data_IF_880284814647
#
_entry.id   IF_880284814647
#
_cell.length_a   1.000
_cell.length_b   1.000
_cell.length_c   1.000
_cell.angle_alpha   90.00
_cell.angle_beta   90.00
_cell.angle_gamma   90.00
#
_symmetry.space_group_name_H-M   'P 1'
#
loop_
_entity.id
_entity.type
_entity.pdbx_description
1 polymer ?
#
# COMPACT_ATOMS: atom_id res chain seq x y z
N UNK A 1 -10.35 -0.95 -23.79
CA UNK A 1 -9.22 -0.34 -23.20
C UNK A 1 -9.17 -1.25 -21.98
N UNK A 2 -7.98 -1.92 -22.28
CA UNK A 2 -7.19 -2.54 -21.22
C UNK A 2 -7.65 -2.30 -19.55
N UNK A 3 -8.16 -3.02 -18.99
CA UNK A 3 -8.87 -2.54 -17.99
C UNK A 3 -7.46 -2.83 -16.94
N UNK A 4 -6.92 -0.86 -16.16
CA UNK A 4 -5.97 -0.47 -15.82
C UNK A 4 -6.48 -0.91 -14.04
N UNK A 5 -5.56 -1.43 -13.49
CA UNK A 5 -5.81 -1.45 -11.81
C UNK A 5 -5.53 0.03 -11.18
N UNK A 6 -6.19 0.20 -10.14
CA UNK A 6 -5.56 1.56 -9.28
C UNK A 6 -5.32 0.55 -8.20
N UNK A 7 -4.18 1.00 -7.54
CA UNK A 7 -4.00 1.20 -6.60
C UNK A 7 -3.43 2.06 -5.52
N UNK A 8 -3.72 2.20 -4.60
CA UNK A 8 -3.22 3.03 -3.21
C UNK A 8 -2.48 2.71 -2.78
N UNK A 9 -1.44 3.14 -2.44
CA UNK A 9 0.35 3.02 -1.30
C UNK A 9 -0.27 3.74 -0.31
N UNK A 10 -0.42 3.11 0.79
CA UNK A 10 -0.83 3.76 1.97
C UNK A 10 0.19 3.24 2.66
N UNK A 11 0.62 4.30 3.86
CA UNK A 11 1.35 3.67 5.30
C UNK A 11 1.75 4.68 6.21
N UNK A 12 2.20 4.24 7.17
CA UNK A 12 2.86 5.74 8.09
C UNK A 12 4.50 6.16 6.88
N UNK A 13 4.34 7.62 8.02
CA UNK A 13 5.56 8.06 7.76
C UNK A 13 6.84 7.18 7.87
N UNK A 14 7.88 7.19 6.91
CA UNK A 14 9.27 6.20 7.34
C UNK A 14 9.15 4.73 6.94
N UNK A 15 7.89 3.97 7.00
CA UNK A 15 8.06 3.04 6.58
C UNK A 15 8.57 2.60 5.29
N UNK A 16 8.77 3.14 4.61
CA UNK A 16 9.68 2.28 3.51
C UNK A 16 8.72 2.60 1.76
N UNK A 17 7.82 3.49 2.12
CA UNK A 17 6.72 3.60 1.21
C UNK A 17 7.03 3.71 0.11
N UNK A 18 7.98 5.48 0.08
CA UNK A 18 8.31 5.78 -1.17
C UNK A 18 9.30 5.10 -1.91
N UNK A 19 10.01 3.70 -0.99
CA UNK A 19 10.87 3.11 -1.49
C UNK A 19 9.90 1.61 -2.52
N UNK A 20 9.13 1.68 -1.84
CA UNK A 20 7.94 0.07 -2.47
C UNK A 20 7.84 0.67 -3.52
N UNK A 21 7.22 2.12 -3.33
CA UNK A 21 6.45 2.73 -4.92
C UNK A 21 7.28 2.59 -6.08
N UNK A 22 8.83 3.29 -5.67
CA UNK A 22 9.98 3.16 -6.52
C UNK A 22 10.07 2.02 -7.31
N UNK A 23 10.21 1.38 -6.37
CA UNK A 23 10.31 -0.51 -6.61
C UNK A 23 9.22 -0.96 -7.55
N UNK A 24 8.48 -0.54 -7.70
CA UNK A 24 7.06 -1.01 -8.43
C UNK A 24 7.30 -0.23 -9.83
N UNK A 25 7.39 0.86 -9.86
CA UNK A 25 7.13 1.66 -10.53
C UNK A 25 8.29 1.79 -11.87
N UNK A 26 9.76 1.83 -10.85
CA UNK A 26 10.76 2.16 -11.52
C UNK A 26 11.00 3.54 -12.46
N UNK A 27 11.10 4.03 -13.57
CA UNK A 27 10.92 5.45 -13.97
C UNK A 27 9.62 5.47 -14.37
N UNK A 28 8.73 4.90 -14.70
CA UNK A 28 7.29 5.35 -15.02
C UNK A 28 6.31 6.16 -14.34
N UNK A 29 7.00 7.13 -13.57
CA UNK A 29 6.53 8.02 -12.86
C UNK A 29 6.57 9.07 -13.13
N UNK A 30 5.44 10.19 -11.91
CA UNK A 30 5.14 11.86 -12.69
C UNK A 30 4.91 11.69 -11.44
N UNK A 31 5.01 13.21 -10.83
CA UNK A 31 5.13 14.11 -9.83
C UNK A 31 4.32 15.40 -10.07
N UNK A 32 3.21 16.27 -9.85
CA UNK A 32 2.55 16.80 -9.45
C UNK A 32 1.60 17.55 -8.08
N UNK A 33 0.96 18.26 -8.07
CA UNK A 33 -0.10 18.14 -7.21
C UNK A 33 -1.27 18.08 -7.34
N UNK A 34 -2.08 17.64 -5.97
CA UNK A 34 -3.19 17.70 -5.80
C UNK A 34 -4.11 19.25 -6.51
N UNK A 35 -5.01 19.18 -7.24
CA UNK A 35 -5.64 20.07 -7.75
C UNK A 35 -6.10 21.01 -6.65
N UNK A 36 -5.63 22.39 -6.88
CA UNK A 36 -6.21 23.48 -5.60
C UNK A 36 -5.64 23.67 -5.01
N UNK A 37 -4.40 22.71 -4.34
CA UNK A 37 -3.86 22.59 -2.89
C UNK A 37 -2.42 22.26 -3.55
N UNK A 38 -1.48 22.49 -2.45
CA UNK A 38 -0.25 22.29 -2.81
C UNK A 38 0.26 21.17 -2.29
N UNK A 39 -0.15 19.97 -1.74
CA UNK A 39 -0.16 18.82 -1.98
C UNK A 39 0.29 18.13 -2.55
N UNK A 40 1.59 17.56 -2.37
CA UNK A 40 2.36 16.63 -3.67
C UNK A 40 1.56 15.25 -3.91
N UNK A 41 1.45 15.18 -5.34
CA UNK A 41 0.50 13.55 -5.99
C UNK A 41 1.60 13.04 -7.08
N UNK A 42 2.45 11.84 -5.88
CA UNK A 42 3.50 11.28 -6.93
C UNK A 42 2.61 9.89 -7.37
N UNK A 43 2.73 9.75 -8.33
CA UNK A 43 1.68 8.74 -9.21
C UNK A 43 2.76 8.27 -10.64
N UNK A 44 2.38 6.78 -10.86
CA UNK A 44 3.37 5.90 -11.58
C UNK A 44 2.64 4.34 -12.59
N UNK A 45 2.95 3.87 -12.99
CA UNK A 45 2.43 3.00 -14.01
C UNK A 45 3.31 1.40 -13.55
N UNK A 46 2.97 0.33 -12.70
CA UNK A 46 3.67 -0.52 -12.60
C UNK A 46 3.26 -1.95 -13.37
N UNK A 47 3.95 -2.43 -14.10
CA UNK A 47 4.05 -3.36 -15.20
C UNK A 47 3.27 -5.01 -14.37
N UNK A 48 2.42 -5.74 -14.40
CA UNK A 48 2.35 -6.99 -13.73
C UNK A 48 2.60 -7.67 -14.14
N UNK A 49 2.30 -9.18 -13.92
CA UNK A 49 2.72 -10.22 -14.91
C UNK A 49 1.56 -10.38 -15.62
N UNK A 50 1.54 -11.38 -16.79
CA UNK A 50 0.27 -11.52 -17.70
C UNK A 50 0.08 -9.65 -18.30
N UNK A 51 0.77 -9.05 -18.35
CA UNK A 51 1.18 -7.90 -18.80
C UNK A 51 -0.06 -6.52 -18.74
N UNK A 52 -0.92 -6.70 -17.66
CA UNK A 52 -1.73 -6.41 -17.04
C UNK A 52 -0.97 -5.12 -16.22
N UNK A 53 -1.87 -3.92 -16.28
CA UNK A 53 -0.87 -2.45 -15.84
C UNK A 53 -1.37 -1.92 -14.50
N UNK A 54 -0.41 -1.84 -13.78
CA UNK A 54 -1.67 -0.92 -12.03
C UNK A 54 -1.09 0.43 -12.46
N UNK A 55 -1.68 1.32 -12.23
CA UNK A 55 -1.84 2.56 -11.90
C UNK A 55 -1.36 2.92 -10.03
N UNK A 56 -0.37 3.21 -9.93
CA UNK A 56 0.11 3.40 -8.62
C UNK A 56 0.17 4.93 -8.13
N UNK A 57 -1.08 4.82 -7.12
CA UNK A 57 -0.84 5.99 -6.29
C UNK A 57 -0.25 6.02 -5.02
N UNK A 58 0.51 7.29 -5.35
CA UNK A 58 1.44 7.39 -3.11
C UNK A 58 1.03 7.88 -2.48
N UNK A 59 -0.13 8.21 -1.61
CA UNK A 59 -0.36 8.71 -0.62
C UNK A 59 0.34 9.24 0.11
N UNK A 60 -0.03 10.47 0.81
CA UNK A 60 0.65 11.05 2.13
C UNK A 60 0.84 10.03 3.27
N UNK A 61 1.68 10.39 3.73
CA UNK A 61 2.45 9.58 5.27
C UNK A 61 0.94 9.66 6.06
N UNK A 62 0.45 9.10 6.81
CA UNK A 62 -0.63 9.03 7.57
C UNK A 62 -0.97 8.06 8.70
N UNK A 63 -1.12 8.14 9.61
CA UNK A 63 -1.12 7.44 11.03
C UNK A 63 -2.29 7.14 11.33
N UNK A 64 -3.31 7.49 11.02
CA UNK A 64 -4.59 7.10 10.83
C UNK A 64 -5.55 7.51 10.07
N UNK A 65 -6.86 7.41 10.05
CA UNK A 65 -7.92 8.27 9.08
C UNK A 65 -8.44 9.23 10.22
N UNK A 66 -8.08 9.72 10.21
CA UNK A 66 -8.30 10.89 11.34
C UNK A 66 -7.30 12.23 11.09
N UNK A 67 -8.15 13.09 10.03
CA UNK A 67 -7.28 14.11 9.21
C UNK A 67 -7.26 15.63 10.55
N UNK A 68 -5.72 15.64 10.87
CA UNK A 68 -5.06 16.89 11.49
C UNK A 68 -4.22 17.92 10.43
N UNK A 69 -4.37 16.85 8.71
CA UNK A 69 -3.46 18.13 7.95
C UNK A 69 -4.24 17.81 6.76
N UNK A 70 -3.72 18.81 5.84
CA UNK A 70 -4.32 18.74 4.20
C UNK A 70 -4.02 17.66 3.26
N UNK A 71 -2.44 16.93 4.14
CA UNK A 71 -2.08 15.61 3.60
C UNK A 71 -3.17 14.73 4.02
N UNK A 72 -3.56 14.55 5.40
CA UNK A 72 -4.25 13.59 5.80
C UNK A 72 -5.54 13.54 5.11
N UNK A 73 -6.08 15.02 4.82
CA UNK A 73 -7.45 14.84 4.82
C UNK A 73 -7.99 14.31 2.49
N UNK A 74 -6.45 14.54 2.35
CA UNK A 74 -6.24 14.24 0.82
C UNK A 74 -6.62 12.67 0.84
N UNK A 75 -5.87 11.58 1.91
CA UNK A 75 -6.28 10.71 2.14
C UNK A 75 -7.68 10.16 2.56
N UNK A 76 -8.23 10.45 3.52
CA UNK A 76 -9.45 10.20 3.53
C UNK A 76 -10.41 10.62 2.22
N UNK A 77 -10.56 12.08 1.67
CA UNK A 77 -11.06 11.95 0.52
C UNK A 77 -11.02 11.02 -0.81
N UNK A 78 -10.17 10.56 -1.28
CA UNK A 78 -9.80 9.65 -1.99
C UNK A 78 -10.26 8.40 -1.66
N UNK A 79 -10.26 8.02 -0.69
CA UNK A 79 -10.74 6.64 -0.14
C UNK A 79 -12.23 6.40 0.64
N UNK A 80 -12.94 7.85 0.78
CA UNK A 80 -13.97 7.23 1.01
C UNK A 80 -14.87 8.10 -0.13
N UNK A 81 -14.31 8.39 -1.42
CA UNK A 81 -14.92 9.19 -2.55
C UNK A 81 -15.00 8.03 -3.99
N UNK A 82 -16.08 6.38 -3.54
CA UNK A 82 -16.04 5.85 -4.00
C UNK A 82 -16.15 5.74 -6.09
N UNK A 83 -16.78 7.07 -5.97
CA UNK A 83 -16.93 7.63 -7.55
C UNK A 83 -15.51 8.69 -7.77
N UNK A 84 -14.77 8.67 -7.44
CA UNK A 84 -13.55 9.14 -7.93
C UNK A 84 -12.85 7.96 -8.61
N UNK A 85 -11.98 8.51 -9.98
CA UNK A 85 -11.38 8.30 -10.85
C UNK A 85 -10.47 7.46 -10.29
N UNK A 86 -9.64 7.92 -9.46
CA UNK A 86 -8.19 7.39 -8.50
C UNK A 86 -8.41 6.39 -7.22
N UNK A 87 -9.95 6.19 -7.20
CA UNK A 87 -10.34 5.51 -6.61
C UNK A 87 -9.86 3.76 -6.28
N UNK A 88 -9.17 3.26 -5.19
CA UNK A 88 -8.34 2.25 -5.52
C UNK A 88 -9.36 0.67 -5.87
N UNK A 89 -9.08 0.41 -6.69
CA UNK A 89 -9.36 -1.05 -6.89
C UNK A 89 -8.51 -2.05 -5.44
N UNK A 90 -7.61 -1.84 -5.23
CA UNK A 90 -6.67 -2.30 -4.10
C UNK A 90 -6.33 -0.99 -3.26
N UNK A 91 -5.83 -1.53 -2.10
CA UNK A 91 -4.81 -0.81 -0.97
C UNK A 91 -3.91 -1.35 -0.67
N UNK A 92 -2.89 -0.73 -0.41
CA UNK A 92 -1.43 -1.47 -0.66
C UNK A 92 -0.73 -0.83 0.57
N UNK A 93 -0.83 -1.35 1.98
CA UNK A 93 -0.49 -0.68 3.16
C UNK A 93 0.58 -1.02 3.57
N UNK A 94 1.68 -0.26 3.67
CA UNK A 94 2.88 -0.43 4.31
C UNK A 94 3.54 -0.24 5.65
N UNK A 95 3.80 -1.32 5.92
CA UNK A 95 4.69 -1.46 7.10
C UNK A 95 5.77 -1.84 7.52
N UNK A 96 6.28 -1.20 8.33
CA UNK A 96 7.54 -1.99 8.86
C UNK A 96 8.05 -2.81 10.07
N UNK A 97 8.67 -3.83 9.72
CA UNK A 97 9.27 -5.23 10.50
C UNK A 97 9.26 -4.84 11.85
N UNK A 98 9.85 -3.30 12.66
CA UNK A 98 10.77 -2.52 14.10
C UNK A 98 9.08 -1.98 14.62
N UNK A 99 8.23 -1.66 13.41
CA UNK A 99 7.04 -0.87 14.36
C UNK A 99 5.39 -1.40 13.79
N UNK A 100 5.47 -2.49 13.88
CA UNK A 100 4.29 -3.38 13.35
C UNK A 100 3.06 -3.27 13.81
N UNK A 101 3.28 -3.37 14.89
CA UNK A 101 1.81 -3.05 16.19
C UNK A 101 1.51 -1.69 15.71
N UNK A 102 1.91 -0.53 15.65
CA UNK A 102 1.98 0.74 15.47
C UNK A 102 1.16 0.97 14.28
N UNK A 103 1.55 0.56 13.07
CA UNK A 103 1.57 0.24 11.53
C UNK A 103 0.10 -0.63 11.36
N UNK A 104 -0.55 -1.48 12.27
CA UNK A 104 -1.29 -2.17 11.97
C UNK A 104 -2.76 -1.58 12.68
N UNK A 105 -2.87 -0.25 13.15
CA UNK A 105 -3.88 1.05 13.34
C UNK A 105 -4.38 1.26 11.82
N UNK A 106 -3.57 1.88 11.06
CA UNK A 106 -4.09 2.68 9.83
C UNK A 106 -4.15 1.30 8.97
N UNK A 107 -3.93 0.07 9.13
CA UNK A 107 -4.31 -0.98 8.26
C UNK A 107 -5.49 -1.23 8.28
N UNK A 108 -5.76 -1.68 9.72
CA UNK A 108 -7.23 -2.07 10.17
C UNK A 108 -8.48 -1.10 9.78
N UNK A 109 -8.30 0.02 9.59
CA UNK A 109 -8.96 1.79 9.60
C UNK A 109 -9.18 1.55 8.16
N UNK A 110 -8.10 0.89 7.11
CA UNK A 110 -8.22 0.52 5.79
C UNK A 110 -9.43 -0.54 5.11
N UNK A 111 -8.90 -1.76 6.23
CA UNK A 111 -10.11 -2.67 6.30
C UNK A 111 -11.76 -2.21 6.40
N UNK A 112 -11.46 -1.57 7.48
CA UNK A 112 -13.05 -1.03 8.01
C UNK A 112 -13.98 -0.41 6.73
N UNK A 113 -13.07 0.43 5.72
CA UNK A 113 -13.50 1.25 4.70
C UNK A 113 -14.10 -0.18 3.64
N UNK A 114 -13.89 -1.73 3.73
CA UNK A 114 -14.11 -2.86 2.68
C UNK A 114 -13.48 -2.75 1.63
N UNK A 115 -12.56 -1.94 1.55
CA UNK A 115 -11.48 -2.04 0.57
C UNK A 115 -10.42 -2.81 0.64
N UNK A 116 -10.13 -4.11 -0.65
CA UNK A 116 -9.51 -5.22 -0.81
C UNK A 116 -7.72 -4.40 -0.57
N UNK A 117 -7.79 -5.46 0.12
CA UNK A 117 -6.47 -4.22 1.11
C UNK A 117 -5.34 -5.50 0.94
N UNK A 118 -3.88 -5.14 0.70
CA UNK A 118 -2.70 -6.23 1.10
C UNK A 118 -1.82 -5.50 1.82
N UNK A 119 -1.52 -5.77 2.60
CA UNK A 119 -0.47 -5.51 3.97
C UNK A 119 1.10 -5.91 3.70
N UNK A 120 1.71 -4.75 3.11
CA UNK A 120 3.43 -5.14 2.76
C UNK A 120 3.85 -5.05 4.14
N UNK A 121 5.20 -6.17 4.99
CA UNK A 121 6.08 -5.30 6.00
C UNK A 121 7.15 -5.57 5.06
N UNK A 122 7.42 -4.57 5.46
CA UNK A 122 8.80 -4.49 4.72
C UNK A 122 10.01 -4.02 5.61
N UNK A 123 11.27 -3.61 5.54
CA UNK A 123 12.68 -3.48 5.84
C UNK A 123 12.78 -5.03 6.71
N UNK A 124 12.28 -6.25 5.51
CA UNK A 124 12.81 -7.79 6.26
C UNK A 124 14.28 -8.19 6.45
N UNK A 125 14.99 -7.25 5.71
CA UNK A 125 16.60 -7.30 5.88
C UNK A 125 16.52 -7.15 7.26
N UNK A 126 16.35 -6.60 8.38
CA UNK A 126 16.35 -6.14 9.80
C UNK A 126 15.85 -7.16 10.45
N UNK A 127 15.10 -8.44 10.06
CA UNK A 127 14.79 -9.17 11.00
C UNK A 127 15.39 -10.01 11.83
N UNK A 128 16.58 -10.58 10.96
CA UNK A 128 17.41 -11.44 11.63
C UNK A 128 18.63 -10.76 12.62
N UNK A 129 18.94 -9.04 12.35
CA UNK A 129 19.76 -8.78 13.00
C UNK A 129 18.95 -8.25 14.45
N UNK A 130 16.99 -8.08 14.09
CA UNK A 130 17.00 -7.34 15.50
C UNK A 130 16.46 -9.01 16.39
N UNK A 131 16.54 -10.34 15.87
CA UNK A 131 16.22 -11.13 16.31
C UNK A 131 14.38 -10.91 16.06
N UNK A 132 13.89 -10.77 15.57
CA UNK A 132 12.37 -10.38 14.89
C UNK A 132 12.06 -11.42 14.04
N UNK A 133 10.72 -12.34 14.75
CA UNK A 133 10.57 -13.44 13.59
C UNK A 133 8.69 -13.28 13.59
N UNK A 134 8.04 -13.95 12.31
CA UNK A 134 6.89 -13.39 12.18
C UNK A 134 6.44 -14.49 11.54
N UNK A 135 5.06 -15.00 12.23
CA UNK A 135 4.49 -16.14 11.45
C UNK A 135 3.51 -15.61 10.66
N UNK A 136 3.55 -15.51 9.08
CA UNK A 136 3.15 -14.90 8.03
C UNK A 136 1.63 -15.29 8.08
N UNK A 137 1.25 -16.81 7.87
CA UNK A 137 0.35 -17.69 7.82
C UNK A 137 -0.89 -17.38 9.10
N UNK A 138 0.06 -17.38 10.17
CA UNK A 138 -0.58 -16.96 11.23
C UNK A 138 -1.64 -15.58 11.40
N UNK A 139 -0.63 -14.36 10.46
CA UNK A 139 -0.73 -13.64 10.30
C UNK A 139 -2.15 -12.87 9.45
N UNK A 140 -2.09 -13.47 8.49
CA UNK A 140 -2.46 -13.51 6.93
C UNK A 140 -4.25 -14.25 7.40
N UNK A 141 -4.21 -14.94 8.40
CA UNK A 141 -5.72 -15.66 8.87
C UNK A 141 -6.49 -14.37 10.33
N UNK A 142 -5.49 -13.87 10.92
CA UNK A 142 -5.72 -13.00 11.89
C UNK A 142 -6.20 -12.13 11.24
N UNK A 143 -5.33 -10.96 9.97
CA UNK A 143 -6.14 -10.02 9.69
C UNK A 143 -6.70 -9.61 8.05
N UNK A 144 -7.01 -11.04 8.26
CA UNK A 144 -8.21 -11.22 6.61
C UNK A 144 -7.24 -10.72 5.48
N UNK A 145 -6.28 -11.49 5.23
CA UNK A 145 -5.62 -10.54 4.36
C UNK A 145 -4.44 -11.37 3.82
N UNK A 146 -3.70 -11.03 2.37
CA UNK A 146 -2.50 -11.67 1.99
C UNK A 146 -1.25 -10.59 2.54
N UNK A 147 -0.14 -10.93 3.52
CA UNK A 147 1.07 -10.30 3.52
C UNK A 147 2.42 -10.49 1.99
N UNK A 148 2.77 -9.31 2.02
CA UNK A 148 4.14 -9.33 1.52
C UNK A 148 4.96 -8.88 1.81
N UNK A 149 5.82 -9.78 2.87
CA UNK A 149 7.14 -9.90 3.24
C UNK A 149 8.21 -9.21 2.47
N UNK A 150 8.82 -7.63 2.49
CA UNK A 150 9.89 -7.65 1.41
C UNK A 150 10.51 -6.86 2.55
N UNK A 151 12.04 -6.82 1.24
CA UNK A 151 13.20 -5.83 1.62
C UNK A 151 13.08 -5.13 0.28
N UNK A 152 12.70 -3.40 -0.17
CA UNK A 152 12.89 -2.90 -0.80
C UNK A 152 14.82 -2.51 -1.28
N UNK A 153 15.51 -2.88 -0.14
CA UNK A 153 16.84 -2.47 -0.15
C UNK A 153 17.68 -3.67 -0.88
N UNK A 154 16.82 -5.10 -0.62
CA UNK A 154 17.70 -6.21 -0.66
C UNK A 154 16.67 -6.74 -2.54
N UNK A 155 15.83 -6.08 -2.84
CA UNK A 155 14.91 -6.43 -3.95
C UNK A 155 14.02 -7.81 -3.95
N UNK A 156 13.37 -8.04 -2.62
CA UNK A 156 13.00 -9.52 -2.01
C UNK A 156 11.84 -9.32 -1.90
N UNK A 157 11.00 -9.82 -2.53
CA UNK A 157 9.31 -10.23 -2.14
C UNK A 157 9.14 -9.14 -3.30
N UNK A 158 9.42 -8.53 -3.87
CA UNK A 158 8.47 -7.12 -4.69
C UNK A 158 7.84 -8.08 -5.82
N UNK A 159 8.51 -8.98 -6.49
CA UNK A 159 7.46 -9.86 -7.81
C UNK A 159 6.56 -10.41 -6.96
N UNK A 160 6.05 -10.83 -5.55
CA UNK A 160 5.08 -11.55 -4.68
C UNK A 160 4.26 -10.37 -4.65
N UNK A 161 4.51 -9.20 -4.60
CA UNK A 161 3.59 -7.85 -4.21
C UNK A 161 2.95 -7.72 -5.56
N UNK A 162 3.63 -7.85 -6.69
CA UNK A 162 2.90 -7.87 -8.22
C UNK A 162 1.88 -8.77 -8.26
N UNK A 163 2.19 -9.68 -7.98
CA UNK A 163 1.08 -11.35 -8.16
C UNK A 163 -0.14 -10.90 -7.12
N UNK A 164 -0.22 -10.30 -5.84
CA UNK A 164 -0.90 -10.31 -4.99
C UNK A 164 -2.11 -8.91 -5.55
N UNK A 165 -1.25 -7.92 -5.81
CA UNK A 165 -2.12 -6.78 -6.54
C UNK A 165 -2.64 -7.68 -8.34
N UNK A 166 -1.98 -8.69 -9.00
CA UNK A 166 -2.77 -8.73 -9.84
C UNK A 166 -3.78 -9.73 -9.38
N UNK A 167 -4.20 -10.36 -8.40
CA UNK A 167 -4.68 -11.11 -8.17
C UNK A 167 -5.37 -10.63 -6.83
N UNK A 168 -5.96 -9.23 -6.59
CA UNK A 168 -6.43 -8.75 -5.63
C UNK A 168 -7.92 -8.62 -5.55
N UNK A 169 -8.66 -9.25 -6.52
CA UNK A 169 -9.89 -9.90 -6.61
C UNK A 169 -10.11 -11.14 -5.58
N UNK A 170 -9.04 -11.65 -5.08
CA UNK A 170 -8.91 -13.09 -4.39
C UNK A 170 -9.19 -12.55 -3.15
N UNK A 171 -8.52 -11.23 -2.47
CA UNK A 171 -8.62 -10.57 -1.39
C UNK A 171 -9.53 -10.44 -0.35
N UNK A 172 -10.16 -10.87 0.91
CA UNK A 172 -10.99 -10.39 1.80
C UNK A 172 -11.06 -9.17 1.83
N UNK A 173 -12.76 -8.62 2.01
CA UNK A 173 -12.86 -7.14 2.10
C UNK A 173 -13.23 -7.20 3.59
N UNK A 174 -13.41 -8.08 4.19
CA UNK A 174 -13.83 -8.64 5.62
C UNK A 174 -13.54 -7.81 6.66
N UNK A 175 -13.72 -6.79 7.10
CA UNK A 175 -12.99 -5.99 8.53
C UNK A 175 -12.38 -7.38 9.34
N UNK A 176 -11.10 -6.42 10.01
CA UNK A 176 -10.30 -7.43 10.94
C UNK A 176 -10.12 -6.89 12.04
#
# INVERSE_FOLDING_TARGET
MSKQINVALIGNPNTGKTSVFNALTGLNQKVGNYPGITVEKKEGVCKLPRGVKAHIIDLPGTYSLNASSLDESVVIELLLNKNDKDYPDVAVVVSDVENLKRNLLIFTQIKDLEIPTILVINMSDRMKYKGISLDIDYLEKQLQTKIALISTRKNIGIDRLKELITNYRDLSVTPC
#
